data_IF_681419583642
#
_entry.id   IF_681419583642
#
_cell.length_a   1.000
_cell.length_b   1.000
_cell.length_c   1.000
_cell.angle_alpha   90.00
_cell.angle_beta   90.00
_cell.angle_gamma   90.00
#
_symmetry.space_group_name_H-M   'P 1'
#
loop_
_entity.id
_entity.type
_entity.pdbx_description
1 polymer ?
#
# COMPACT_ATOMS: atom_id res chain seq x y z
N UNK A 1 -25.07 -16.80 -26.51
CA UNK A 1 -24.15 -17.03 -25.37
C UNK A 1 -23.59 -18.58 -25.32
N UNK A 2 -22.20 -18.52 -25.37
CA UNK A 2 -21.30 -19.75 -25.14
C UNK A 2 -21.85 -20.57 -23.70
N UNK A 3 -21.09 -20.93 -24.03
CA UNK A 3 -20.71 -21.96 -22.33
C UNK A 3 -19.67 -21.91 -21.70
N UNK A 4 -18.63 -21.44 -21.75
CA UNK A 4 -17.45 -20.73 -21.25
C UNK A 4 -17.63 -18.79 -21.28
N UNK A 5 -17.37 -18.43 -20.58
CA UNK A 5 -17.00 -17.06 -20.40
C UNK A 5 -15.49 -16.50 -19.85
N UNK A 6 -14.84 -15.90 -21.30
CA UNK A 6 -13.69 -15.33 -20.41
C UNK A 6 -14.07 -13.64 -19.99
N UNK A 7 -13.55 -13.42 -18.64
CA UNK A 7 -13.38 -11.93 -18.24
C UNK A 7 -12.29 -11.11 -17.82
N UNK A 8 -11.67 -10.44 -19.41
CA UNK A 8 -10.74 -9.94 -19.56
C UNK A 8 -10.50 -8.41 -18.85
N UNK A 9 -9.60 -8.17 -17.76
CA UNK A 9 -9.52 -6.99 -17.15
C UNK A 9 -8.00 -6.45 -17.78
N UNK A 10 -7.85 -5.06 -17.19
CA UNK A 10 -6.75 -3.68 -17.76
C UNK A 10 -5.18 -4.72 -16.71
N UNK A 11 -5.04 -5.82 -15.49
CA UNK A 11 -3.65 -5.96 -14.76
C UNK A 11 -2.51 -6.30 -15.86
N UNK A 12 -1.63 -6.06 -16.28
CA UNK A 12 -1.00 -6.19 -17.10
C UNK A 12 -0.27 -7.49 -17.01
N UNK A 13 0.16 -7.83 -16.09
CA UNK A 13 0.75 -9.12 -15.54
C UNK A 13 -0.24 -10.65 -15.87
N UNK A 14 -1.26 -10.84 -15.64
CA UNK A 14 -1.98 -11.63 -15.66
C UNK A 14 -3.06 -11.71 -17.22
N UNK A 15 -3.41 -10.61 -17.79
CA UNK A 15 -3.69 -9.87 -18.94
C UNK A 15 -3.30 -11.22 -20.14
N UNK A 16 -1.82 -11.56 -20.00
CA UNK A 16 -1.47 -11.85 -21.37
C UNK A 16 -1.33 -13.34 -21.76
N UNK A 17 -1.65 -14.01 -20.83
CA UNK A 17 -2.30 -15.44 -20.48
C UNK A 17 -3.29 -15.49 -21.59
N UNK A 18 -4.08 -14.05 -21.69
CA UNK A 18 -5.57 -14.55 -22.45
C UNK A 18 -5.45 -15.10 -24.17
N UNK A 19 -5.62 -15.43 -24.44
CA UNK A 19 -5.58 -15.56 -26.30
C UNK A 19 -7.11 -15.40 -26.89
N UNK A 20 -7.07 -13.90 -27.32
CA UNK A 20 -8.00 -13.27 -28.40
C UNK A 20 -8.59 -13.38 -29.16
N UNK A 21 -7.95 -14.55 -29.78
CA UNK A 21 -7.97 -15.10 -31.03
C UNK A 21 -9.47 -16.55 -30.73
N UNK A 22 -9.53 -16.95 -29.66
CA UNK A 22 -10.53 -18.22 -29.64
C UNK A 22 -12.36 -17.52 -30.20
N UNK A 23 -12.79 -18.75 -30.06
CA UNK A 23 -14.25 -18.53 -30.20
C UNK A 23 -15.05 -19.46 -29.81
N UNK A 24 -14.43 -19.97 -28.74
CA UNK A 24 -15.08 -20.90 -28.10
C UNK A 24 -16.14 -20.56 -26.66
N UNK A 25 -15.42 -18.91 -26.49
CA UNK A 25 -15.78 -18.34 -25.32
C UNK A 25 -16.57 -17.04 -25.57
N UNK A 26 -17.57 -16.41 -24.99
CA UNK A 26 -17.68 -15.57 -24.72
C UNK A 26 -16.85 -14.05 -24.23
N UNK A 27 -16.50 -13.07 -24.63
CA UNK A 27 -15.79 -12.33 -23.93
C UNK A 27 -15.97 -10.99 -23.26
N UNK A 28 -15.78 -10.87 -21.95
CA UNK A 28 -15.85 -9.51 -21.59
C UNK A 28 -15.00 -8.56 -21.14
N UNK A 29 -14.87 -7.57 -21.10
CA UNK A 29 -13.54 -6.31 -21.01
C UNK A 29 -14.93 -5.00 -20.39
N UNK A 30 -13.92 -3.98 -19.98
CA UNK A 30 -14.54 -3.07 -18.78
C UNK A 30 -14.15 -1.73 -19.76
N UNK A 31 -15.08 -0.57 -19.98
CA UNK A 31 -15.29 0.32 -19.88
C UNK A 31 -14.46 0.95 -21.04
N UNK A 32 -13.21 1.69 -21.57
CA UNK A 32 -11.99 1.93 -22.61
C UNK A 32 -11.15 1.36 -22.42
N UNK A 33 -11.10 -0.46 -22.28
CA UNK A 33 -10.41 -1.66 -22.28
C UNK A 33 -10.41 -1.77 -23.79
N UNK A 34 -11.87 -2.24 -24.52
CA UNK A 34 -12.13 -2.23 -26.06
C UNK A 34 -11.21 -1.43 -26.72
N UNK A 35 -10.94 -0.28 -26.61
CA UNK A 35 -10.43 -0.06 -27.54
C UNK A 35 -8.47 0.24 -27.10
N UNK A 36 -8.15 -0.65 -26.15
CA UNK A 36 -6.61 -0.82 -26.15
C UNK A 36 -6.23 -1.65 -27.03
N UNK A 37 -5.18 -0.98 -27.33
CA UNK A 37 -4.77 -2.03 -28.12
C UNK A 37 -4.06 -3.49 -28.28
N UNK A 38 -4.38 -3.96 -27.02
CA UNK A 38 -4.22 -5.19 -26.32
C UNK A 38 -5.75 -5.94 -26.59
N UNK A 39 -6.60 -5.64 -26.75
CA UNK A 39 -8.00 -5.96 -26.60
C UNK A 39 -8.74 -6.08 -28.12
N UNK A 40 -8.10 -7.17 -28.47
CA UNK A 40 -8.93 -7.17 -30.13
C UNK A 40 -10.21 -7.52 -30.38
N UNK A 41 -11.04 -7.77 -29.66
CA UNK A 41 -12.39 -8.49 -29.45
C UNK A 41 -13.14 -8.06 -28.26
N UNK A 42 -14.28 -7.96 -28.40
CA UNK A 42 -14.89 -8.48 -27.04
C UNK A 42 -16.58 -8.33 -27.28
N UNK A 43 -17.13 -9.36 -26.90
CA UNK A 43 -18.95 -9.91 -27.06
C UNK A 43 -19.75 -8.68 -26.15
N UNK A 44 -19.22 -8.84 -25.12
CA UNK A 44 -19.71 -7.58 -24.26
C UNK A 44 -18.79 -6.57 -23.41
N UNK A 45 -18.97 -5.07 -23.20
CA UNK A 45 -18.38 -4.43 -22.28
C UNK A 45 -19.46 -4.02 -21.09
N UNK A 46 -18.77 -3.46 -20.00
CA UNK A 46 -19.20 -3.19 -18.99
C UNK A 46 -18.75 -1.48 -18.84
N UNK A 47 -19.90 -0.67 -19.24
CA UNK A 47 -19.98 0.84 -18.87
C UNK A 47 -20.69 1.43 -17.90
N UNK A 48 -20.30 0.85 -16.28
CA UNK A 48 -21.53 1.59 -15.55
C UNK A 48 -20.98 2.64 -15.07
N UNK A 49 -20.33 3.21 -15.23
CA UNK A 49 -20.13 4.55 -15.11
C UNK A 49 -21.14 5.90 -15.21
N UNK A 50 -21.64 6.59 -14.68
CA UNK A 50 -22.12 7.97 -14.82
C UNK A 50 -21.86 8.62 -16.88
N UNK A 51 -23.03 8.90 -17.37
CA UNK A 51 -22.99 9.61 -18.53
C UNK A 51 -21.74 10.85 -18.43
N UNK A 52 -21.74 11.43 -17.49
CA UNK A 52 -20.72 12.52 -17.76
C UNK A 52 -19.35 12.12 -17.52
N UNK A 53 -19.00 10.88 -16.86
CA UNK A 53 -17.61 10.26 -17.17
C UNK A 53 -17.30 9.69 -18.72
N UNK A 54 -18.20 8.48 -19.18
CA UNK A 54 -17.94 8.14 -20.34
C UNK A 54 -18.32 9.02 -21.31
N UNK A 55 -18.57 10.01 -21.60
CA UNK A 55 -19.10 10.64 -22.50
C UNK A 55 -18.44 12.19 -22.39
N UNK A 56 -17.10 12.22 -21.59
CA UNK A 56 -16.64 13.06 -21.47
C UNK A 56 -15.31 13.32 -22.57
N UNK A 57 -14.93 13.90 -23.48
CA UNK A 57 -14.14 14.38 -24.50
C UNK A 57 -13.05 14.18 -24.21
N UNK A 58 -12.40 14.45 -22.62
CA UNK A 58 -11.12 14.92 -21.79
C UNK A 58 -11.03 13.51 -21.49
N UNK A 59 -11.48 12.53 -21.64
CA UNK A 59 -11.44 11.03 -21.52
C UNK A 59 -9.46 10.94 -21.05
N UNK A 60 -9.00 10.80 -20.08
CA UNK A 60 -7.78 10.29 -19.69
C UNK A 60 -7.24 9.06 -20.51
N UNK A 61 -7.89 8.13 -20.61
CA UNK A 61 -7.67 6.90 -21.14
C UNK A 61 -7.50 6.72 -22.63
N UNK A 62 -8.94 7.36 -22.84
CA UNK A 62 -9.61 6.99 -24.42
C UNK A 62 -10.16 8.31 -24.64
N UNK A 63 -9.81 9.64 -25.05
CA UNK A 63 -10.76 10.77 -25.80
C UNK A 63 -11.57 10.48 -26.40
N UNK A 64 -11.37 9.50 -27.35
CA UNK A 64 -12.38 9.35 -28.56
C UNK A 64 -13.45 8.15 -27.76
N UNK A 65 -13.43 7.88 -26.45
CA UNK A 65 -14.45 6.57 -26.12
C UNK A 65 -16.02 6.69 -26.51
N UNK A 66 -16.16 8.38 -26.34
CA UNK A 66 -17.61 8.86 -25.83
C UNK A 66 -18.20 8.21 -27.85
N UNK A 67 -17.15 8.28 -29.15
CA UNK A 67 -17.25 8.41 -30.34
C UNK A 67 -17.56 7.09 -30.53
N UNK A 68 -16.70 5.95 -29.79
CA UNK A 68 -17.07 4.83 -29.69
C UNK A 68 -18.46 3.89 -29.26
N UNK A 69 -18.72 4.62 -28.18
CA UNK A 69 -19.91 4.51 -27.43
C UNK A 69 -21.11 4.97 -28.49
N UNK A 70 -21.27 5.63 -29.26
CA UNK A 70 -22.54 6.10 -30.11
C UNK A 70 -22.41 5.76 -31.42
N UNK A 71 -21.11 4.85 -31.38
CA UNK A 71 -20.77 4.59 -33.43
C UNK A 71 -20.79 5.49 -34.36
N UNK A 72 -20.13 6.37 -34.20
CA UNK A 72 -20.30 8.00 -34.92
C UNK A 72 -18.71 8.17 -35.28
N UNK A 73 -18.36 8.47 -36.66
CA UNK A 73 -17.36 8.83 -37.17
C UNK A 73 -17.77 10.51 -36.60
N UNK A 74 -16.16 11.00 -35.96
CA UNK A 74 -16.12 12.36 -35.41
C UNK A 74 -14.40 12.63 -35.72
N UNK A 75 -14.58 13.84 -35.52
CA UNK A 75 -13.04 14.73 -35.03
C UNK A 75 -12.52 13.92 -33.83
N UNK A 76 -11.49 13.74 -34.18
CA UNK A 76 -10.21 13.10 -33.23
C UNK A 76 -10.33 13.52 -32.19
N UNK A 77 -11.09 13.67 -30.67
CA UNK A 77 -10.51 14.42 -29.74
C UNK A 77 -8.89 14.47 -28.75
N UNK A 78 -8.45 13.26 -28.96
CA UNK A 78 -6.99 12.67 -29.11
C UNK A 78 -6.24 14.15 -29.58
N UNK A 79 -6.41 14.51 -30.77
CA UNK A 79 -5.44 15.10 -31.46
C UNK A 79 -6.29 16.54 -31.96
N UNK A 80 -7.55 16.66 -31.66
CA UNK A 80 -8.32 17.63 -31.71
C UNK A 80 -8.26 18.03 -33.66
N UNK A 81 -8.49 16.71 -34.16
CA UNK A 81 -8.37 16.82 -36.30
C UNK A 81 -6.92 16.68 -36.53
N UNK A 82 -5.98 16.98 -35.64
CA UNK A 82 -4.52 17.89 -36.22
C UNK A 82 -4.11 15.82 -36.92
N UNK A 83 -4.74 14.97 -36.87
CA UNK A 83 -3.86 13.69 -37.05
C UNK A 83 -3.56 13.07 -35.77
N UNK A 84 -3.06 12.22 -35.81
CA UNK A 84 -2.68 10.84 -34.78
C UNK A 84 -2.82 9.43 -35.09
N UNK A 85 -2.01 8.55 -34.50
CA UNK A 85 -2.26 7.05 -35.04
C UNK A 85 -3.58 6.18 -34.32
N UNK A 86 -4.21 7.21 -33.36
CA UNK A 86 -5.73 6.13 -33.23
C UNK A 86 -6.72 6.97 -34.30
N UNK A 87 -6.71 7.95 -35.13
CA UNK A 87 -7.31 8.61 -36.37
C UNK A 87 -6.86 8.33 -37.89
N UNK A 88 -8.13 8.83 -38.66
CA UNK A 88 -7.52 9.00 -40.17
C UNK A 88 -7.47 10.51 -40.93
N UNK A 89 -6.21 11.02 -40.79
CA UNK A 89 -6.52 12.61 -40.65
C UNK A 89 -7.30 13.28 -40.06
N UNK A 90 -7.05 12.94 -38.47
CA UNK A 90 -8.15 13.90 -37.59
C UNK A 90 -9.32 13.31 -37.66
N UNK A 91 -9.64 12.36 -38.20
CA UNK A 91 -11.12 11.35 -38.31
C UNK A 91 -11.22 10.28 -37.53
N UNK A 92 -11.75 10.12 -36.31
CA UNK A 92 -11.99 8.90 -35.78
C UNK A 92 -13.03 8.34 -35.85
N UNK A 93 -12.76 7.17 -36.04
CA UNK A 93 -13.70 6.02 -37.15
C UNK A 93 -13.97 4.49 -35.70
N UNK A 94 -14.96 4.15 -35.15
CA UNK A 94 -15.08 3.52 -34.43
C UNK A 94 -15.22 1.82 -35.37
N UNK A 95 -14.92 1.29 -34.66
CA UNK A 95 -14.08 -0.46 -34.97
C UNK A 95 -15.56 -0.84 -35.66
N UNK A 96 -15.88 -1.46 -37.16
CA UNK A 96 -16.65 -2.13 -37.75
C UNK A 96 -17.64 -3.50 -37.00
N UNK A 97 -16.96 -3.74 -35.79
CA UNK A 97 -17.73 -4.69 -35.26
C UNK A 97 -18.18 -4.20 -34.27
N UNK A 98 -18.27 -2.64 -34.17
CA UNK A 98 -18.47 -1.89 -32.68
C UNK A 98 -20.22 -2.65 -32.30
N UNK A 99 -21.23 -2.83 -33.28
CA UNK A 99 -22.51 -2.89 -33.50
C UNK A 99 -22.76 -4.27 -33.09
N UNK A 100 -21.61 -5.47 -32.69
CA UNK A 100 -21.76 -6.40 -32.31
C UNK A 100 -21.50 -6.88 -31.18
N UNK A 101 -21.08 -5.13 -30.46
CA UNK A 101 -20.64 -5.66 -28.93
C UNK A 101 -22.03 -5.12 -28.10
N UNK A 102 -22.48 -6.30 -26.99
CA UNK A 102 -23.34 -5.57 -25.89
C UNK A 102 -22.42 -4.49 -25.05
N UNK A 103 -23.31 -3.73 -24.68
CA UNK A 103 -22.76 -2.24 -23.96
C UNK A 103 -23.90 -2.59 -22.29
N UNK A 104 -23.37 -3.06 -21.28
CA UNK A 104 -23.91 -2.90 -20.16
C UNK A 104 -23.79 -1.97 -19.18
N UNK A 105 -24.81 -1.06 -18.75
CA UNK A 105 -24.98 0.33 -18.27
C UNK A 105 -25.88 0.40 -17.49
N UNK A 106 -25.95 1.70 -16.07
CA UNK A 106 -26.91 1.35 -15.23
C UNK A 106 -28.54 1.37 -16.14
N UNK A 107 -28.32 2.02 -16.95
CA UNK A 107 -29.76 1.87 -17.90
C UNK A 107 -29.29 2.31 -19.12
N UNK A 108 -30.73 1.57 -19.90
CA UNK A 108 -30.49 1.36 -21.60
C UNK A 108 -30.40 2.83 -22.06
N UNK A 109 -29.46 3.40 -23.01
CA UNK A 109 -29.01 4.21 -23.50
C UNK A 109 -28.97 4.81 -24.81
N UNK A 110 -30.50 5.33 -24.99
CA UNK A 110 -30.88 5.25 -26.58
C UNK A 110 -29.61 5.97 -27.60
N UNK A 111 -28.69 7.17 -27.07
CA UNK A 111 -27.60 7.09 -27.87
C UNK A 111 -26.64 6.05 -28.13
N UNK A 112 -26.88 5.18 -27.36
CA UNK A 112 -25.88 4.06 -27.44
C UNK A 112 -26.16 2.81 -28.00
N UNK A 113 -25.77 2.49 -29.34
CA UNK A 113 -26.31 1.02 -29.94
C UNK A 113 -25.89 0.17 -29.13
N UNK A 114 -26.79 -0.84 -28.73
CA UNK A 114 -26.79 -2.07 -28.58
C UNK A 114 -26.35 -2.23 -26.60
N UNK A 115 -26.84 -1.02 -26.00
CA UNK A 115 -26.90 -0.93 -24.75
C UNK A 115 -28.15 -1.58 -24.11
N UNK A 116 -27.66 -2.48 -22.81
CA UNK A 116 -28.82 -2.81 -22.20
C UNK A 116 -28.44 -2.39 -20.74
N UNK A 117 -29.28 -2.14 -19.98
CA UNK A 117 -29.56 -1.35 -18.36
C UNK A 117 -29.05 -2.90 -17.98
N UNK A 118 -28.35 -2.81 -16.88
CA UNK A 118 -27.57 -3.99 -15.74
C UNK A 118 -29.04 -4.37 -14.95
N UNK A 119 -28.98 -6.10 -15.26
CA UNK A 119 -30.10 -5.78 -14.30
C UNK A 119 -29.96 -5.81 -12.61
N UNK A 120 -30.00 -4.75 -12.15
CA UNK A 120 -29.23 -5.04 -10.69
C UNK A 120 -29.73 -5.34 -9.48
N UNK A 121 -31.39 -4.85 -9.82
CA UNK A 121 -32.68 -5.07 -9.04
C UNK A 121 -32.07 -7.19 -9.04
N UNK A 122 -32.49 -7.82 -9.87
CA UNK A 122 -32.32 -9.33 -9.85
C UNK A 122 -31.02 -9.54 -9.88
N UNK A 123 -30.26 -9.03 -9.91
CA UNK A 123 -28.88 -9.43 -8.93
C UNK A 123 -28.74 -9.28 -7.80
N UNK A 124 -28.97 -8.08 -7.29
CA UNK A 124 -29.70 -8.25 -6.06
C UNK A 124 -30.04 -8.83 -5.07
N UNK A 125 -31.27 -9.32 -5.51
CA UNK A 125 -31.86 -10.63 -4.73
C UNK A 125 -31.55 -11.40 -5.50
N UNK A 126 -30.21 -12.07 -5.32
CA UNK A 126 -29.51 -13.51 -5.88
C UNK A 126 -28.29 -13.27 -4.56
N UNK A 127 -28.32 -14.19 -3.60
CA UNK A 127 -27.30 -14.56 -2.94
C UNK A 127 -27.23 -13.42 -1.44
N UNK A 128 -28.01 -12.65 -1.76
CA UNK A 128 -27.67 -11.39 -0.68
C UNK A 128 -26.41 -10.67 -1.17
N UNK A 129 -26.59 -10.21 -2.56
CA UNK A 129 -25.71 -9.83 -3.21
C UNK A 129 -25.43 -8.29 -3.08
N UNK A 130 -26.32 -7.59 -2.61
CA UNK A 130 -26.32 -6.41 -2.28
C UNK A 130 -24.83 -5.43 -2.15
N UNK A 131 -24.42 -6.08 -1.40
CA UNK A 131 -22.42 -5.42 -0.81
C UNK A 131 -21.79 -6.06 -1.45
N UNK A 132 -21.93 -6.78 -1.88
CA UNK A 132 -20.82 -7.56 -3.17
C UNK A 132 -20.69 -7.09 -4.14
N UNK A 133 -21.49 -6.53 -4.83
CA UNK A 133 -21.55 -5.68 -6.08
C UNK A 133 -20.31 -4.16 -6.06
N UNK A 134 -18.84 -4.86 -5.54
CA UNK A 134 -18.11 -3.51 -5.40
C UNK A 134 -16.92 -2.66 -6.56
N UNK A 135 -17.39 -3.63 -7.32
CA UNK A 135 -16.86 -3.21 -8.60
C UNK A 135 -17.16 -3.67 -10.23
N UNK A 136 -16.87 -3.30 -11.51
CA UNK A 136 -17.36 -3.28 -12.48
C UNK A 136 -17.14 -5.39 -12.57
N UNK A 137 -15.88 -5.83 -12.39
CA UNK A 137 -15.32 -7.11 -12.68
C UNK A 137 -16.51 -7.64 -11.61
N UNK A 138 -16.94 -7.36 -10.23
CA UNK A 138 -18.10 -7.58 -9.04
C UNK A 138 -19.37 -8.07 -10.05
N UNK A 139 -19.80 -7.34 -10.60
CA UNK A 139 -21.01 -6.83 -11.29
C UNK A 139 -20.76 -7.78 -12.98
N UNK A 140 -19.74 -7.96 -12.97
CA UNK A 140 -19.97 -9.36 -14.62
C UNK A 140 -19.85 -10.36 -13.69
N UNK A 141 -19.33 -10.61 -12.79
CA UNK A 141 -19.28 -12.12 -12.21
C UNK A 141 -20.34 -12.27 -11.55
N UNK A 142 -21.45 -11.64 -11.13
CA UNK A 142 -22.61 -11.38 -10.68
C UNK A 142 -23.77 -11.42 -11.88
N UNK A 143 -23.35 -10.98 -12.85
CA UNK A 143 -24.25 -11.19 -14.63
C UNK A 143 -23.95 -12.52 -15.14
N UNK A 144 -22.60 -12.92 -14.67
CA UNK A 144 -22.76 -14.24 -15.48
C UNK A 144 -23.66 -15.56 -14.72
N UNK A 145 -23.35 -15.41 -13.47
CA UNK A 145 -24.29 -16.23 -12.63
C UNK A 145 -25.65 -15.98 -12.86
N UNK A 146 -26.26 -14.98 -12.82
CA UNK A 146 -27.64 -14.39 -12.83
C UNK A 146 -28.19 -14.58 -14.38
N UNK A 147 -27.47 -14.60 -15.47
CA UNK A 147 -27.51 -15.24 -16.62
C UNK A 147 -27.62 -16.74 -16.75
N UNK A 148 -27.22 -17.47 -15.67
CA UNK A 148 -27.30 -18.94 -15.44
C UNK A 148 -26.65 -20.07 -16.63
N UNK A 149 -26.18 -19.35 -17.98
CA UNK A 149 -26.08 -19.85 -19.48
C UNK A 149 -24.68 -20.93 -19.02
N UNK A 150 -23.55 -20.31 -18.20
CA UNK A 150 -22.08 -20.59 -18.55
C UNK A 150 -21.69 -21.87 -17.65
N UNK A 151 -21.23 -22.43 -17.75
CA UNK A 151 -20.49 -23.63 -16.87
C UNK A 151 -19.21 -23.51 -16.96
N UNK A 152 -18.35 -22.86 -18.01
CA UNK A 152 -16.86 -22.63 -16.74
C UNK A 152 -16.78 -20.69 -17.39
N UNK A 153 -16.38 -20.27 -16.22
CA UNK A 153 -15.31 -18.79 -16.04
C UNK A 153 -14.04 -18.76 -15.76
N UNK A 154 -13.44 -17.82 -16.71
CA UNK A 154 -12.09 -17.54 -16.94
C UNK A 154 -11.89 -15.99 -16.33
N UNK A 155 -10.99 -15.91 -15.87
CA UNK A 155 -10.25 -14.37 -15.19
C UNK A 155 -9.43 -14.04 -15.63
N UNK A 156 -8.91 -13.21 -16.10
CA UNK A 156 -7.67 -12.72 -16.75
C UNK A 156 -7.65 -10.96 -16.68
N UNK A 157 -6.34 -10.79 -16.26
CA UNK A 157 -6.08 -9.08 -15.97
C UNK A 157 -7.16 -8.24 -14.64
N UNK A 158 -6.95 -9.19 -13.73
CA UNK A 158 -7.60 -8.48 -12.55
C UNK A 158 -6.80 -8.99 -11.24
N UNK A 159 -5.94 -7.60 -10.94
CA UNK A 159 -4.89 -7.02 -10.01
C UNK A 159 -6.02 -6.46 -9.14
N UNK A 160 -5.41 -7.75 -7.81
CA UNK A 160 -6.22 -7.07 -6.66
C UNK A 160 -5.22 -6.50 -5.52
N UNK A 161 -4.06 -7.04 -5.56
CA UNK A 161 -2.65 -7.41 -5.22
C UNK A 161 -2.31 -6.17 -4.05
N UNK A 162 -2.81 -4.81 -4.30
CA UNK A 162 -2.63 -3.63 -3.31
C UNK A 162 -3.60 -3.29 -2.22
N UNK A 163 -2.80 -2.92 -1.31
CA UNK A 163 -4.14 -2.63 -0.13
C UNK A 163 -4.80 -1.20 0.19
N UNK A 164 -4.30 -0.42 -1.31
CA UNK A 164 -4.88 0.97 -1.18
C UNK A 164 -6.44 1.03 -1.50
N UNK A 165 -6.77 0.75 -2.96
CA UNK A 165 -7.49 0.95 -3.83
C UNK A 165 -8.87 -0.08 -4.18
N UNK A 166 -8.28 -1.36 -3.52
CA UNK A 166 -8.92 -2.38 -4.00
C UNK A 166 -9.51 -2.74 -3.09
N UNK A 167 -9.43 -2.66 -1.43
CA UNK A 167 -9.87 -3.48 -0.53
C UNK A 167 -11.27 -3.81 -0.55
N UNK A 168 -12.00 -3.70 -0.66
CA UNK A 168 -13.58 -3.32 -0.69
C UNK A 168 -14.05 -4.19 -2.14
N UNK A 169 -13.18 -3.71 -3.09
CA UNK A 169 -13.31 -4.07 -4.88
C UNK A 169 -12.76 -5.93 -4.27
N UNK A 170 -11.99 -6.11 -3.78
CA UNK A 170 -11.32 -7.36 -3.60
C UNK A 170 -12.45 -8.63 -2.93
N UNK A 171 -13.30 -7.99 -1.75
CA UNK A 171 -13.85 -8.76 -1.12
C UNK A 171 -15.35 -8.98 -1.86
N UNK A 172 -15.87 -8.15 -3.13
CA UNK A 172 -16.89 -8.15 -4.04
C UNK A 172 -16.65 -9.68 -4.63
N UNK A 173 -15.13 -9.38 -5.51
CA UNK A 173 -14.65 -10.38 -6.19
C UNK A 173 -14.44 -11.74 -5.73
N UNK A 174 -14.11 -11.79 -4.56
CA UNK A 174 -13.95 -13.06 -3.79
C UNK A 174 -15.11 -13.63 -3.11
N UNK A 175 -16.34 -12.83 -2.93
CA UNK A 175 -17.86 -13.51 -2.40
C UNK A 175 -17.99 -14.15 -3.74
N UNK A 176 -18.19 -13.43 -4.92
CA UNK A 176 -19.02 -13.67 -6.29
C UNK A 176 -18.46 -14.79 -7.26
N UNK A 177 -16.79 -15.47 -7.12
CA UNK A 177 -15.81 -16.39 -6.99
C UNK A 177 -16.30 -17.81 -6.39
N UNK A 178 -16.42 -17.26 -4.96
CA UNK A 178 -17.35 -18.01 -4.00
C UNK A 178 -18.56 -19.02 -4.84
N UNK A 179 -19.37 -17.80 -4.91
CA UNK A 179 -20.89 -18.17 -5.06
C UNK A 179 -20.78 -19.00 -6.43
N UNK A 180 -19.50 -18.64 -7.66
CA UNK A 180 -19.79 -19.27 -9.28
C UNK A 180 -19.97 -20.84 -8.68
N UNK A 181 -18.35 -21.01 -7.59
CA UNK A 181 -17.62 -22.06 -7.54
C UNK A 181 -19.19 -23.32 -6.70
N UNK A 182 -19.89 -22.49 -5.67
CA UNK A 182 -20.96 -23.40 -4.98
C UNK A 182 -22.03 -23.65 -5.72
N UNK A 183 -22.78 -22.65 -6.94
CA UNK A 183 -23.50 -23.07 -8.23
C UNK A 183 -22.84 -23.94 -9.29
N UNK A 184 -21.81 -24.55 -9.14
CA UNK A 184 -21.22 -25.64 -10.22
C UNK A 184 -20.64 -24.95 -11.15
N UNK A 185 -20.07 -23.70 -11.33
CA UNK A 185 -19.52 -23.26 -12.30
C UNK A 185 -18.05 -23.48 -12.14
N UNK A 186 -17.53 -24.24 -13.14
CA UNK A 186 -16.08 -24.42 -13.28
C UNK A 186 -15.44 -22.39 -13.06
N UNK A 187 -14.49 -22.36 -12.37
CA UNK A 187 -13.29 -21.02 -12.53
C UNK A 187 -12.22 -21.18 -12.22
N UNK A 188 -11.65 -20.58 -13.11
CA UNK A 188 -10.21 -20.61 -13.30
C UNK A 188 -9.81 -19.10 -13.13
N UNK A 189 -9.14 -18.83 -12.34
CA UNK A 189 -8.84 -17.29 -12.01
C UNK A 189 -7.25 -17.24 -12.19
N UNK A 190 -6.32 -15.93 -13.18
CA UNK A 190 -5.44 -16.22 -13.73
C UNK A 190 -4.77 -15.16 -12.32
N UNK A 191 -3.99 -15.00 -11.67
CA UNK A 191 -3.89 -14.42 -10.51
C UNK A 191 -3.45 -14.99 -8.73
N UNK A 192 -2.50 -14.49 -8.28
CA UNK A 192 -2.10 -14.88 -6.57
C UNK A 192 -3.17 -13.82 -5.68
N UNK A 193 -3.67 -13.07 -6.35
CA UNK A 193 -4.70 -12.38 -5.09
C UNK A 193 -4.76 -12.65 -4.11
N UNK A 194 -5.23 -14.38 -4.08
CA UNK A 194 -6.51 -15.14 -3.60
C UNK A 194 -6.07 -15.96 -2.58
N UNK A 195 -4.16 -15.97 -2.99
CA UNK A 195 -3.42 -17.08 -2.56
C UNK A 195 -3.34 -17.20 -0.84
N UNK A 196 -4.17 -17.31 0.15
CA UNK A 196 -4.48 -17.50 1.56
C UNK A 196 -3.44 -18.53 2.18
N UNK A 197 -2.93 -18.27 2.98
CA UNK A 197 -2.21 -19.43 3.80
C UNK A 197 -3.81 -19.95 4.49
N UNK A 198 -3.24 -21.48 4.83
CA UNK A 198 -4.52 -21.65 5.84
C UNK A 198 -4.13 -21.58 7.24
N UNK A 199 -5.17 -21.05 8.09
CA UNK A 199 -4.98 -20.34 9.36
C UNK A 199 -4.55 -21.76 10.39
N UNK A 200 -3.47 -21.73 10.84
CA UNK A 200 -2.83 -22.89 12.06
C UNK A 200 -2.23 -23.55 11.45
N UNK A 201 -2.07 -24.12 9.74
CA UNK A 201 -1.32 -24.60 9.33
C UNK A 201 -0.23 -23.92 8.09
N UNK A 202 -0.51 -23.23 7.39
CA UNK A 202 0.34 -22.47 6.77
C UNK A 202 0.69 -21.11 7.52
N UNK A 203 1.75 -20.53 7.32
CA UNK A 203 2.50 -18.77 7.80
C UNK A 203 2.73 -18.70 8.97
N UNK A 204 3.05 -19.54 10.19
CA UNK A 204 4.07 -19.83 10.82
C UNK A 204 5.55 -19.93 10.87
N UNK A 205 6.23 -18.73 10.08
CA UNK A 205 7.49 -18.56 9.68
C UNK A 205 8.42 -18.06 10.62
N UNK A 206 8.98 -18.99 11.28
CA UNK A 206 9.64 -18.92 12.05
C UNK A 206 10.68 -17.60 11.85
N UNK A 207 11.44 -16.90 12.65
CA UNK A 207 12.39 -16.18 12.59
C UNK A 207 13.56 -16.44 12.98
N UNK A 208 14.36 -17.11 12.63
CA UNK A 208 15.95 -17.43 13.29
C UNK A 208 16.16 -16.61 14.56
N UNK A 209 16.67 -17.29 15.69
CA UNK A 209 17.04 -17.14 17.04
C UNK A 209 18.27 -15.82 16.84
N UNK A 210 19.25 -15.98 16.22
CA UNK A 210 19.99 -15.85 15.51
C UNK A 210 20.01 -14.02 15.05
N UNK A 211 19.24 -14.11 14.75
CA UNK A 211 18.88 -12.78 13.63
C UNK A 211 18.22 -11.73 14.50
N UNK A 212 17.98 -12.02 15.95
CA UNK A 212 17.97 -10.88 17.15
C UNK A 212 19.43 -10.97 17.77
N UNK A 213 20.48 -11.79 18.45
CA UNK A 213 21.74 -11.75 18.95
C UNK A 213 22.29 -11.03 17.66
N UNK A 214 22.80 -11.28 16.49
CA UNK A 214 23.70 -10.49 15.43
C UNK A 214 22.88 -9.34 15.39
N UNK A 215 21.75 -9.19 15.24
CA UNK A 215 21.24 -7.57 15.27
C UNK A 215 21.54 -6.87 16.33
N UNK A 216 21.89 -7.36 17.65
CA UNK A 216 21.94 -6.54 18.83
C UNK A 216 23.12 -6.46 18.65
N UNK A 217 24.12 -7.30 18.17
CA UNK A 217 25.59 -6.91 18.45
C UNK A 217 26.09 -5.28 17.44
N UNK A 218 25.32 -6.17 16.61
CA UNK A 218 25.57 -4.79 15.24
C UNK A 218 24.89 -3.54 15.86
N UNK A 219 23.51 -3.48 16.31
CA UNK A 219 23.45 -1.99 17.21
C UNK A 219 24.24 -1.46 18.63
N UNK A 220 24.85 -2.56 18.62
CA UNK A 220 25.96 -2.21 20.13
C UNK A 220 26.75 -1.42 19.42
N UNK A 221 27.55 -1.91 18.61
CA UNK A 221 28.81 -1.11 17.82
C UNK A 221 28.00 0.70 17.88
N UNK A 222 27.07 0.82 17.33
CA UNK A 222 26.60 1.62 16.50
C UNK A 222 26.12 2.95 18.04
N UNK A 223 25.52 2.14 19.34
CA UNK A 223 25.56 3.26 20.32
C UNK A 223 26.38 3.22 20.50
N UNK A 224 27.22 2.36 21.27
CA UNK A 224 28.95 2.89 21.53
C UNK A 224 29.56 3.80 20.57
N UNK A 225 29.38 4.54 19.46
CA UNK A 225 29.63 4.96 18.35
C UNK A 225 28.99 6.27 18.92
N UNK A 226 27.61 6.57 18.64
CA UNK A 226 27.12 7.39 19.22
C UNK A 226 26.88 7.85 20.22
N UNK A 227 26.99 7.41 21.18
CA UNK A 227 27.46 7.24 22.97
C UNK A 227 28.77 8.51 22.79
N UNK A 228 29.67 8.03 22.37
CA UNK A 228 31.32 8.84 22.57
C UNK A 228 31.00 9.78 21.54
N UNK A 229 30.30 10.33 20.39
CA UNK A 229 29.91 11.34 19.35
C UNK A 229 29.15 12.33 20.47
N UNK A 230 27.89 12.09 20.73
CA UNK A 230 27.02 12.74 21.58
C UNK A 230 27.70 13.39 22.84
N UNK A 231 28.57 12.87 23.51
CA UNK A 231 29.47 13.22 24.91
C UNK A 231 30.64 14.33 24.32
N UNK A 232 31.36 14.36 23.45
CA UNK A 232 31.72 15.28 22.46
C UNK A 232 31.06 16.20 21.96
N UNK A 233 30.30 16.43 21.31
CA UNK A 233 29.37 17.58 20.89
C UNK A 233 28.52 18.00 21.83
N UNK A 234 28.31 17.46 22.99
CA UNK A 234 27.54 18.24 23.95
C UNK A 234 28.77 19.28 24.89
N UNK A 235 30.13 18.58 24.89
CA UNK A 235 30.69 19.94 25.24
C UNK A 235 31.00 21.11 24.57
N UNK A 236 30.61 20.53 23.16
CA UNK A 236 31.17 21.65 21.97
C UNK A 236 29.77 22.47 22.57
N UNK A 237 28.54 22.40 22.68
CA UNK A 237 27.25 23.19 22.91
C UNK A 237 27.29 23.55 23.87
N UNK A 238 27.76 23.19 25.35
CA UNK A 238 27.84 23.72 26.32
C UNK A 238 29.02 25.02 26.61
N UNK A 239 30.27 24.63 25.66
CA UNK A 239 31.09 25.88 25.80
C UNK A 239 30.69 26.76 24.67
N UNK A 240 29.69 26.95 23.66
CA UNK A 240 28.89 28.01 23.19
C UNK A 240 28.37 28.75 23.63
N UNK A 241 27.29 27.78 24.38
CA UNK A 241 26.06 28.41 25.91
C UNK A 241 26.89 29.92 26.12
N UNK A 242 28.20 29.30 27.04
CA UNK A 242 28.81 29.84 27.47
C UNK A 242 29.23 31.20 27.17
N UNK A 243 29.77 31.35 25.89
CA UNK A 243 29.99 32.36 24.91
C UNK A 243 28.70 33.19 24.78
N UNK A 244 27.59 32.68 24.46
CA UNK A 244 26.03 33.23 23.98
C UNK A 244 25.79 34.00 25.70
N UNK A 245 25.99 33.50 26.50
CA UNK A 245 25.87 34.51 27.52
C UNK A 245 26.64 35.56 27.61
N UNK A 246 27.81 35.67 27.46
CA UNK A 246 28.79 36.64 27.49
C UNK A 246 28.90 37.78 26.24
N UNK A 247 28.45 37.34 25.05
CA UNK A 247 28.04 37.56 23.68
C UNK A 247 26.80 36.94 23.21
N UNK A 248 26.21 38.24 23.01
CA UNK A 248 25.06 37.83 21.95
C UNK A 248 24.92 37.86 20.60
N UNK A 249 25.98 37.82 20.20
CA UNK A 249 25.84 38.04 18.40
C UNK A 249 25.36 37.34 17.44
N UNK A 250 25.35 37.97 16.67
CA UNK A 250 24.15 37.09 15.59
C UNK A 250 25.41 35.97 15.15
N UNK A 251 26.74 36.22 15.23
CA UNK A 251 27.35 35.46 14.87
C UNK A 251 27.62 33.96 15.80
N UNK A 252 27.40 34.07 17.16
CA UNK A 252 27.52 32.91 18.46
C UNK A 252 26.00 32.37 18.65
N UNK A 253 25.01 33.03 17.90
CA UNK A 253 23.88 32.49 17.95
C UNK A 253 23.95 31.44 16.65
N UNK A 254 24.21 31.99 15.63
CA UNK A 254 23.94 30.71 14.55
C UNK A 254 25.07 29.44 14.70
N UNK A 255 26.02 29.95 15.40
CA UNK A 255 27.02 28.78 15.35
C UNK A 255 26.18 27.48 16.48
N UNK A 256 25.96 28.41 17.63
CA UNK A 256 24.63 27.77 18.59
C UNK A 256 23.93 26.91 17.73
N UNK A 257 22.88 27.46 17.22
CA UNK A 257 21.70 26.80 16.37
C UNK A 257 22.28 25.45 15.62
N UNK A 258 23.47 25.81 14.95
CA UNK A 258 23.98 24.67 13.90
C UNK A 258 24.83 23.55 14.66
N UNK A 259 25.57 23.65 15.96
CA UNK A 259 25.91 22.86 17.06
C UNK A 259 24.43 22.20 17.68
N UNK A 260 23.64 22.27 18.34
CA UNK A 260 22.51 22.23 18.34
C UNK A 260 21.55 21.76 17.86
N UNK A 261 21.78 21.59 16.45
CA UNK A 261 21.17 20.52 15.37
C UNK A 261 21.83 19.15 15.52
N UNK A 262 23.43 19.75 15.14
CA UNK A 262 24.15 18.35 15.62
C UNK A 262 23.84 17.59 16.32
N UNK A 263 23.62 18.23 17.47
CA UNK A 263 23.37 17.63 18.73
C UNK A 263 22.36 16.63 18.73
N UNK A 264 20.92 17.73 18.29
CA UNK A 264 20.07 16.85 18.50
C UNK A 264 20.03 15.79 17.14
N UNK A 265 20.31 15.84 16.20
CA UNK A 265 20.66 14.97 15.24
C UNK A 265 21.17 13.40 15.63
N UNK A 266 22.22 13.95 16.87
CA UNK A 266 23.13 12.49 17.28
C UNK A 266 22.41 11.57 18.20
N UNK A 267 21.66 12.95 18.91
CA UNK A 267 20.45 12.26 20.30
C UNK A 267 19.57 11.33 19.47
N UNK A 268 18.90 11.84 18.22
CA UNK A 268 17.53 11.44 17.80
C UNK A 268 18.47 9.89 17.37
N UNK A 269 19.30 9.49 16.55
CA UNK A 269 19.96 9.06 16.17
C UNK A 269 20.40 7.94 16.43
N UNK A 270 20.89 8.34 18.06
CA UNK A 270 21.76 7.50 19.53
C UNK A 270 20.05 6.78 19.97
N UNK A 271 18.85 7.44 19.68
CA UNK A 271 17.93 7.09 21.01
C UNK A 271 16.92 5.79 19.77
N UNK A 272 17.01 6.48 18.20
CA UNK A 272 17.16 4.80 17.19
C UNK A 272 17.43 3.86 17.05
N UNK A 273 18.61 4.42 17.50
CA UNK A 273 19.43 2.32 17.35
C UNK A 273 19.01 1.90 18.94
N UNK A 274 19.52 2.48 20.14
CA UNK A 274 18.71 2.33 21.08
C UNK A 274 17.36 1.45 21.50
N UNK A 275 16.48 2.06 20.54
CA UNK A 275 14.86 1.45 20.50
C UNK A 275 14.85 0.20 19.99
N UNK A 276 15.71 0.36 18.81
CA UNK A 276 16.01 -0.97 17.81
C UNK A 276 16.26 -2.06 18.47
N UNK A 277 17.95 -1.71 19.49
CA UNK A 277 18.84 -2.57 19.92
C UNK A 277 17.12 -3.03 21.50
N UNK A 278 16.98 -2.86 22.22
CA UNK A 278 16.05 -2.74 23.15
C UNK A 278 14.88 -3.97 22.67
N UNK A 279 14.32 -3.34 21.64
CA UNK A 279 13.17 -4.33 20.93
C UNK A 279 13.56 -5.54 20.23
N UNK A 280 14.99 -5.42 20.38
CA UNK A 280 15.84 -6.86 19.76
C UNK A 280 15.52 -7.84 20.95
N UNK A 281 16.48 -7.16 22.20
CA UNK A 281 16.74 -8.08 23.64
C UNK A 281 15.10 -8.08 23.62
N UNK A 282 14.13 -7.68 23.94
CA UNK A 282 13.04 -7.92 24.14
C UNK A 282 12.29 -9.22 23.44
N UNK A 283 12.87 -9.85 22.34
CA UNK A 283 12.12 -10.41 21.29
C UNK A 283 13.08 -11.92 21.61
N UNK A 284 14.14 -11.70 22.25
CA UNK A 284 15.47 -12.65 22.53
C UNK A 284 15.22 -13.16 23.68
N UNK A 285 14.28 -12.40 24.94
CA UNK A 285 14.25 -12.96 25.53
C UNK A 285 12.90 -13.42 25.91
N UNK A 286 12.35 -13.18 25.00
CA UNK A 286 10.73 -13.57 24.41
C UNK A 286 10.98 -15.20 24.03
N UNK A 287 11.90 -15.51 22.98
CA UNK A 287 12.15 -16.38 22.65
C UNK A 287 13.08 -17.33 23.36
N UNK A 288 13.56 -16.76 24.41
CA UNK A 288 13.86 -17.74 25.47
C UNK A 288 13.36 -18.49 25.82
N UNK A 289 12.37 -17.87 26.84
CA UNK A 289 10.93 -18.06 27.82
C UNK A 289 10.24 -19.03 26.71
N UNK A 290 9.91 -18.86 25.40
CA UNK A 290 9.35 -20.06 24.83
C UNK A 290 10.29 -21.43 24.82
N UNK A 291 11.28 -21.17 24.39
CA UNK A 291 12.42 -22.38 24.18
C UNK A 291 12.60 -22.90 25.30
N UNK A 292 12.77 -22.30 26.39
CA UNK A 292 12.40 -23.24 27.66
C UNK A 292 11.28 -24.27 27.76
N UNK A 293 10.29 -23.94 27.36
CA UNK A 293 8.62 -24.36 27.69
C UNK A 293 8.72 -25.65 27.10
N UNK A 294 9.25 -25.58 25.37
CA UNK A 294 8.89 -26.25 23.93
C UNK A 294 9.85 -27.24 24.17
N UNK A 295 10.84 -27.03 24.67
CA UNK A 295 12.34 -28.04 24.19
C UNK A 295 13.14 -28.11 23.17
N UNK A 296 13.16 -26.22 23.32
CA UNK A 296 13.93 -25.36 22.50
C UNK A 296 13.37 -24.76 20.96
N UNK A 297 12.23 -24.74 21.18
CA UNK A 297 11.35 -24.07 20.19
C UNK A 297 10.83 -23.07 20.35
N UNK A 298 10.49 -22.10 19.16
CA UNK A 298 10.08 -21.34 19.25
C UNK A 298 9.14 -20.09 18.25
N UNK A 299 8.53 -19.74 18.66
CA UNK A 299 7.65 -18.94 17.24
C UNK A 299 6.78 -17.56 17.69
N UNK A 300 7.10 -16.70 16.84
CA UNK A 300 6.69 -15.79 17.40
C UNK A 300 4.98 -15.52 16.15
N UNK A 301 3.66 -14.61 16.75
CA UNK A 301 2.88 -14.87 15.41
C UNK A 301 3.13 -13.61 15.31
N UNK A 302 2.58 -12.78 13.89
CA UNK A 302 2.66 -11.73 13.03
C UNK A 302 1.95 -10.77 13.89
N UNK A 303 1.32 -10.62 15.08
CA UNK A 303 -0.07 -9.71 15.78
C UNK A 303 1.30 -9.23 16.57
N UNK A 304 2.46 -10.40 17.69
CA UNK A 304 3.07 -9.98 18.35
C UNK A 304 3.73 -8.75 17.83
N UNK A 305 4.31 -8.31 16.37
CA UNK A 305 5.32 -7.33 15.62
C UNK A 305 3.92 -6.19 15.60
N UNK A 306 2.92 -6.48 14.80
CA UNK A 306 1.76 -5.57 14.71
C UNK A 306 1.51 -4.77 16.11
N UNK A 307 1.24 -5.63 17.21
CA UNK A 307 1.12 -4.81 18.65
C UNK A 307 2.08 -4.26 18.69
N UNK A 308 3.42 -4.09 18.66
CA UNK A 308 4.37 -3.74 18.97
C UNK A 308 4.55 -2.49 18.17
N UNK A 309 4.27 -2.71 16.88
CA UNK A 309 4.83 -1.34 15.62
C UNK A 309 3.62 -0.36 16.54
N UNK A 310 2.17 -1.23 16.95
CA UNK A 310 0.87 -0.05 16.88
C UNK A 310 1.21 0.87 18.75
N UNK A 311 1.65 -0.09 19.30
CA UNK A 311 1.98 0.45 20.55
C UNK A 311 3.10 1.63 20.52
N UNK A 312 4.41 1.25 20.15
CA UNK A 312 5.01 2.21 19.60
C UNK A 312 4.54 3.82 18.54
N UNK A 313 4.06 3.39 18.17
CA UNK A 313 3.51 4.33 17.15
C UNK A 313 3.00 5.41 18.25
N UNK A 314 2.16 5.02 18.63
CA UNK A 314 1.03 6.04 19.74
C UNK A 314 1.98 6.53 20.71
N UNK A 315 3.30 5.46 21.39
CA UNK A 315 4.22 6.52 22.39
C UNK A 315 4.92 7.44 21.49
N UNK A 316 5.81 7.58 20.41
CA UNK A 316 6.06 7.82 19.27
C UNK A 316 5.35 9.41 19.07
N UNK A 317 3.95 9.24 19.20
CA UNK A 317 3.37 10.63 18.79
C UNK A 317 2.76 11.19 19.95
N UNK A 318 2.99 10.55 20.83
CA UNK A 318 2.88 11.52 22.75
C UNK A 318 4.29 12.52 22.21
N UNK A 319 5.27 11.50 22.40
CA UNK A 319 6.76 11.84 22.88
C UNK A 319 7.25 13.31 22.03
N UNK A 320 6.29 13.07 20.67
CA UNK A 320 6.15 13.95 19.91
C UNK A 320 6.06 15.78 20.11
N UNK A 321 5.03 15.13 21.05
CA UNK A 321 3.79 16.35 21.12
C UNK A 321 4.45 17.05 22.44
N UNK A 322 5.63 16.44 23.32
CA UNK A 322 6.50 16.84 24.42
C UNK A 322 7.90 17.55 23.81
N UNK A 323 8.34 16.60 22.70
CA UNK A 323 9.66 17.42 21.62
C UNK A 323 9.14 18.78 21.34
N UNK A 324 8.50 18.90 21.00
CA UNK A 324 7.83 20.05 20.09
C UNK A 324 7.17 21.40 21.26
N UNK A 325 6.92 21.26 22.45
CA UNK A 325 6.34 21.82 23.47
C UNK A 325 8.02 22.37 24.15
N UNK A 326 8.83 21.57 24.53
CA UNK A 326 10.08 21.75 24.95
C UNK A 326 10.93 22.50 24.17
N UNK A 327 11.27 22.43 22.94
CA UNK A 327 11.82 23.31 22.06
C UNK A 327 11.03 24.30 21.66
N UNK A 328 9.63 24.82 21.35
CA UNK A 328 9.16 25.68 21.69
C UNK A 328 9.54 26.79 22.89
N UNK A 329 9.37 26.04 24.24
CA UNK A 329 9.93 26.57 25.38
C UNK A 329 11.14 26.87 25.55
N UNK A 330 12.02 26.24 24.98
CA UNK A 330 14.04 26.94 24.92
C UNK A 330 14.07 28.06 24.00
N UNK A 331 13.49 28.08 22.90
CA UNK A 331 13.31 29.24 21.78
C UNK A 331 12.57 30.71 22.38
N UNK A 332 11.71 30.58 23.31
CA UNK A 332 11.67 31.62 24.29
C UNK A 332 12.41 31.91 25.42
N UNK A 333 12.77 30.99 25.82
CA UNK A 333 14.14 31.68 26.79
C UNK A 333 15.38 32.04 25.91
N UNK A 334 15.50 31.58 25.12
CA UNK A 334 16.83 32.33 24.52
C UNK A 334 16.24 33.50 24.20
N UNK A 335 15.44 33.94 23.22
CA UNK A 335 14.91 35.28 23.20
C UNK A 335 14.92 36.29 24.49
N UNK A 336 14.14 35.81 25.61
CA UNK A 336 14.47 36.87 26.74
C UNK A 336 15.03 36.36 27.30
N UNK A 337 16.79 36.07 27.26
CA UNK A 337 17.92 35.89 27.82
C UNK A 337 18.84 36.81 27.24
N UNK A 338 18.54 36.31 25.97
CA UNK A 338 19.14 37.66 24.07
C UNK A 338 18.68 39.63 24.97
N UNK A 339 17.46 39.44 25.10
CA UNK A 339 17.02 40.61 25.67
C UNK A 339 17.53 41.29 26.60
N UNK A 340 17.92 40.41 27.95
CA UNK A 340 18.61 40.69 29.19
C UNK A 340 19.97 41.46 28.89
N UNK A 341 20.22 42.58 29.85
CA UNK A 341 21.13 43.12 30.12
C UNK A 341 21.93 42.32 30.36
N UNK A 342 23.49 42.74 29.58
CA UNK A 342 24.47 41.34 29.40
C UNK A 342 25.12 42.01 30.90
N UNK A 343 25.61 40.86 31.43
CA UNK A 343 25.84 40.49 32.98
C UNK A 343 25.38 41.30 34.21
N UNK A 344 23.80 40.80 33.72
CA UNK A 344 22.92 41.20 34.61
C UNK A 344 22.18 39.63 35.24
N UNK A 345 22.39 39.81 36.96
CA UNK A 345 21.68 38.84 37.55
C UNK A 345 20.58 37.67 37.00
N UNK A 346 19.72 38.61 35.72
CA UNK A 346 18.35 38.21 35.38
C UNK A 346 19.22 37.47 33.99
N UNK A 347 20.17 37.76 33.31
CA UNK A 347 20.61 36.68 32.31
C UNK A 347 21.34 35.66 32.55
N UNK A 348 22.06 35.92 33.45
CA UNK A 348 22.72 34.36 34.27
C UNK A 348 21.48 33.62 34.79
N UNK A 349 20.64 33.75 35.39
CA UNK A 349 19.21 32.80 35.25
C UNK A 349 18.94 32.68 34.21
N UNK A 350 18.09 33.37 33.34
CA UNK A 350 17.90 32.87 32.11
C UNK A 350 18.76 32.05 31.43
N UNK A 351 20.04 32.06 31.48
CA UNK A 351 20.80 30.98 30.63
C UNK A 351 21.22 29.80 31.18
N UNK A 352 20.77 29.93 32.87
CA UNK A 352 20.93 28.08 33.17
C UNK A 352 19.60 28.04 33.23
N UNK A 353 18.48 28.73 33.30
CA UNK A 353 17.28 27.75 32.76
C UNK A 353 17.25 27.21 31.31
N UNK A 354 17.90 28.21 30.41
CA UNK A 354 18.54 28.03 28.92
C UNK A 354 18.94 26.36 28.53
N UNK A 355 19.96 26.09 29.57
CA UNK A 355 20.73 24.83 29.69
C UNK A 355 20.17 23.78 30.40
N UNK A 356 18.88 23.72 31.10
CA UNK A 356 18.48 22.81 31.90
C UNK A 356 17.19 22.40 30.80
N UNK A 357 16.70 23.87 30.09
CA UNK A 357 15.65 23.07 29.22
C UNK A 357 16.22 22.60 27.56
N UNK A 358 17.74 23.13 27.47
CA UNK A 358 18.41 22.34 26.32
C UNK A 358 18.32 20.85 26.51
N UNK A 359 18.85 20.57 27.64
CA UNK A 359 18.67 19.11 27.74
C UNK A 359 17.54 18.48 28.15
N UNK A 360 16.48 19.05 29.08
CA UNK A 360 15.10 18.50 28.29
C UNK A 360 14.57 18.48 27.16
N UNK A 361 15.11 19.17 26.17
CA UNK A 361 14.98 19.11 24.60
C UNK A 361 15.83 17.82 24.04
N UNK A 362 16.95 17.48 24.17
CA UNK A 362 17.49 16.71 23.90
C UNK A 362 16.75 15.36 24.11
N UNK A 363 16.82 15.44 25.32
CA UNK A 363 16.13 13.95 25.80
C UNK A 363 14.71 13.72 25.64
N UNK A 364 13.71 14.57 25.33
CA UNK A 364 12.49 14.48 24.06
C UNK A 364 13.21 14.12 22.74
N UNK A 365 13.71 14.74 22.06
CA UNK A 365 14.41 14.09 20.79
C UNK A 365 15.00 12.81 21.14
N UNK A 366 15.43 12.50 21.93
CA UNK A 366 16.06 10.66 22.27
C UNK A 366 15.05 10.07 22.40
N UNK A 367 13.76 10.49 23.17
CA UNK A 367 12.79 9.60 23.87
C UNK A 367 11.87 9.19 22.59
N UNK A 368 11.52 10.51 21.76
CA UNK A 368 10.67 10.28 19.82
C UNK A 368 11.44 9.47 19.46
N UNK A 369 12.89 9.02 18.97
CA UNK A 369 13.64 8.38 18.45
C UNK A 369 13.93 7.33 18.74
N UNK A 370 13.74 7.04 19.80
CA UNK A 370 13.56 5.13 20.78
C UNK A 370 12.25 5.08 20.12
N UNK A 371 11.15 5.25 20.32
CA UNK A 371 9.87 4.89 19.82
C UNK A 371 10.01 5.06 18.11
N UNK A 372 10.68 5.48 17.42
CA UNK A 372 10.86 5.56 15.54
C UNK A 372 12.00 4.42 15.68
N UNK A 373 12.56 4.04 16.36
CA UNK A 373 13.32 2.94 16.03
C UNK A 373 12.74 1.49 16.62
N UNK A 374 11.95 1.63 17.34
CA UNK A 374 11.14 0.16 18.06
C UNK A 374 10.18 -0.10 16.44
N UNK A 375 9.44 1.14 16.21
CA UNK A 375 8.70 1.15 15.04
C UNK A 375 9.53 0.72 14.16
N UNK A 376 10.79 1.20 13.54
CA UNK A 376 11.66 0.34 12.45
C UNK A 376 11.76 -0.92 12.42
N UNK A 377 12.03 -1.41 13.69
CA UNK A 377 12.50 -2.80 13.90
C UNK A 377 11.51 -3.43 13.57
N UNK A 378 10.03 -3.96 14.23
CA UNK A 378 8.97 -4.33 14.09
C UNK A 378 8.78 -4.16 12.34
N UNK A 379 8.34 -3.29 11.48
CA UNK A 379 8.32 -3.15 10.05
C UNK A 379 8.97 -4.29 9.71
N UNK A 380 10.33 -4.17 9.91
CA UNK A 380 11.36 -4.95 8.70
C UNK A 380 11.40 -6.12 9.19
N UNK A 381 10.56 -6.61 10.45
CA UNK A 381 10.17 -8.03 10.95
C UNK A 381 8.98 -8.80 9.83
N UNK A 382 8.01 -7.32 10.03
CA UNK A 382 6.71 -7.61 9.07
C UNK A 382 7.23 -8.02 7.39
N UNK A 383 7.66 -7.01 7.02
CA UNK A 383 8.21 -7.22 5.99
C UNK A 383 9.37 -8.57 5.48
N UNK A 384 10.23 -8.78 6.58
CA UNK A 384 10.72 -10.63 6.44
C UNK A 384 9.90 -11.66 6.61
N UNK A 385 8.61 -11.35 7.37
CA UNK A 385 7.39 -12.60 6.75
C UNK A 385 6.52 -12.45 6.03
N UNK A 386 5.96 -11.10 5.43
CA UNK A 386 6.03 -11.13 3.97
C UNK A 386 6.16 -11.40 3.09
N UNK A 387 8.04 -11.97 3.17
CA UNK A 387 8.77 -11.99 2.33
C UNK A 387 8.75 -13.60 2.02
N UNK A 388 8.63 -14.11 3.16
CA UNK A 388 8.70 -15.72 3.66
C UNK A 388 7.64 -16.22 2.83
N UNK A 389 6.13 -15.91 3.54
CA UNK A 389 4.77 -16.15 3.36
C UNK A 389 4.71 -16.17 1.68
N UNK A 390 5.19 -15.20 1.01
CA UNK A 390 5.09 -15.60 -0.60
C UNK A 390 6.26 -16.19 -1.13
N UNK A 391 7.29 -16.62 -0.48
CA UNK A 391 8.22 -17.64 -0.87
C UNK A 391 7.57 -19.00 -0.39
N UNK A 392 7.05 -19.59 0.28
CA UNK A 392 6.14 -20.35 0.78
C UNK A 392 5.20 -20.81 -0.44
N UNK A 393 4.32 -20.09 -0.18
CA UNK A 393 2.96 -20.29 -1.32
C UNK A 393 3.48 -20.38 -2.68
N UNK A 394 4.32 -19.74 -2.73
CA UNK A 394 5.25 -20.14 -4.69
C UNK A 394 5.57 -21.34 -4.73
N UNK A 395 6.46 -21.87 -3.88
CA UNK A 395 7.16 -23.17 -3.83
C UNK A 395 5.71 -24.27 -3.87
N UNK A 396 4.71 -23.79 -2.83
CA UNK A 396 3.42 -24.89 -2.34
C UNK A 396 2.37 -24.74 -3.92
N UNK A 397 2.39 -24.02 -4.26
CA UNK A 397 1.74 -23.74 -5.51
C UNK A 397 2.18 -24.46 -6.91
N UNK A 398 3.67 -24.53 -7.41
CA UNK A 398 4.26 -25.39 -7.74
C UNK A 398 3.88 -26.66 -8.03
N UNK A 399 4.19 -27.13 -6.28
CA UNK A 399 3.77 -28.43 -6.10
C UNK A 399 2.67 -29.24 -6.32
N UNK A 400 1.37 -28.18 -5.33
CA UNK A 400 -0.09 -28.74 -5.94
C UNK A 400 -0.35 -28.57 -7.82
N UNK A 401 0.47 -27.54 -8.27
CA UNK A 401 0.05 -27.90 -9.52
C UNK A 401 1.03 -29.10 -10.78
N UNK A 402 1.85 -29.52 -9.75
CA UNK A 402 2.88 -30.48 -10.71
C UNK A 402 2.29 -31.63 -9.82
N UNK A 403 1.41 -31.46 -9.01
CA UNK A 403 0.53 -33.22 -8.05
C UNK A 403 -0.48 -32.93 -9.34
N UNK A 404 -1.62 -32.03 -9.59
CA UNK A 404 -2.88 -32.22 -10.13
C UNK A 404 -2.23 -32.18 -11.70
N UNK A 405 -1.09 -32.20 -11.88
CA UNK A 405 -1.00 -32.36 -14.00
C UNK A 405 -0.35 -33.89 -13.68
N UNK A 406 0.27 -34.45 -12.16
CA UNK A 406 0.62 -36.15 -12.49
C UNK A 406 -1.08 -36.91 -11.91
N UNK A 407 -2.12 -36.32 -11.59
CA UNK A 407 -3.29 -37.02 -11.91
C UNK A 407 -4.36 -37.26 -13.24
N UNK A 408 -3.67 -36.04 -14.20
CA UNK A 408 -4.68 -35.75 -15.39
C UNK A 408 -3.97 -37.05 -16.23
N UNK A 409 -2.63 -37.59 -15.84
CA UNK A 409 -1.62 -38.68 -16.38
C UNK A 409 -1.87 -40.33 -16.57
N UNK A 410 -3.11 -40.54 -15.87
CA UNK A 410 -3.70 -41.86 -15.30
C UNK A 410 -4.88 -42.13 -16.44
#
# INVERSE_FOLDING_TARGET
>A
MKKTLAIVGSYTPTRTAFDFSRQDCDIWVFNEAINAAWCKRADTVFQLHDRVIWSNPLNRNDPNHVLWMKNVNGACNACMGKGCPSCRNGVYTPRADRLNTTVYMQEACADVPNSKAYPLQGVKEMFGGDHFLSSSVSMALALAVYLGCYKRVEIYGVGMKTDTEYKFQREGVAYWLGIMRGVGIEVHFEGDTFACPVYGYDGEVAIPYERFSERIERLQIEVDKLTDEYAKQRVIVNNIVGEMERDGSHAVQQRLMDNIRALSNIAGNLGMVNGAQQENERYQKRADVMRAESGNEFVFSRQEFETSLHNASKKMTAAETEYISVATTLGHIERNALQAAKGSPKRAKLFDLYRQTMQQYFAAENRRAIFQGVVGENRAYLEYLDGRITAAGGAKSEAVMLEAMSHELV
#
